data_IF_833234056162
#
_entry.id   IF_833234056162
#
_cell.length_a   1.000
_cell.length_b   1.000
_cell.length_c   1.000
_cell.angle_alpha   90.00
_cell.angle_beta   90.00
_cell.angle_gamma   90.00
#
_symmetry.space_group_name_H-M   'P 1'
#
loop_
_entity.id
_entity.type
_entity.pdbx_description
1 polymer ?
#
# COMPACT_ATOMS: atom_id res chain seq x y z
N UNK A 1 -21.63 -10.16 12.46
CA UNK A 1 -20.21 -11.15 12.47
C UNK A 1 -19.63 -10.57 13.57
N UNK A 2 -19.46 -11.33 14.71
CA UNK A 2 -18.88 -10.69 16.31
C UNK A 2 -17.06 -10.61 15.54
N UNK A 3 -16.58 -9.43 15.89
CA UNK A 3 -15.24 -9.54 15.18
C UNK A 3 -14.38 -9.82 16.66
N UNK A 4 -13.89 -10.60 16.52
CA UNK A 4 -13.00 -11.03 17.48
C UNK A 4 -12.12 -10.26 18.07
N UNK A 5 -12.07 -10.07 19.36
CA UNK A 5 -11.24 -8.99 19.81
C UNK A 5 -9.95 -8.94 19.65
N UNK A 6 -9.06 -7.99 18.97
CA UNK A 6 -7.34 -8.16 18.44
C UNK A 6 -6.57 -8.67 20.04
N UNK A 7 -5.92 -9.52 19.96
CA UNK A 7 -5.44 -9.93 20.83
C UNK A 7 -4.64 -8.95 21.62
N UNK A 8 -4.95 -8.61 22.25
CA UNK A 8 -4.05 -7.28 22.84
C UNK A 8 -2.41 -7.85 23.74
N UNK A 9 -2.43 -8.94 23.56
CA UNK A 9 -1.24 -9.96 23.99
C UNK A 9 -0.24 -10.09 23.12
N UNK A 10 -0.41 -9.96 21.81
CA UNK A 10 0.40 -10.09 21.20
C UNK A 10 1.25 -8.78 21.03
N UNK A 11 2.17 -8.78 21.58
CA UNK A 11 2.88 -7.65 21.88
C UNK A 11 4.02 -7.13 21.16
N UNK A 12 3.69 -8.04 20.03
CA UNK A 12 4.72 -7.76 18.46
C UNK A 12 3.83 -7.07 17.71
N UNK A 13 3.78 -5.82 16.70
CA UNK A 13 3.00 -5.62 15.79
C UNK A 13 3.34 -6.60 14.70
N UNK A 14 2.20 -7.70 13.84
CA UNK A 14 2.89 -8.08 12.96
C UNK A 14 2.95 -6.81 11.90
N UNK A 15 4.44 -6.90 11.44
CA UNK A 15 4.57 -5.96 10.56
C UNK A 15 4.26 -6.88 9.43
N UNK A 16 3.73 -7.92 9.03
CA UNK A 16 3.84 -8.50 7.76
C UNK A 16 2.32 -8.92 7.31
N UNK A 17 1.52 -8.84 6.57
CA UNK A 17 0.41 -9.22 6.44
C UNK A 17 -0.05 -9.40 4.73
N UNK A 18 -0.42 -11.10 4.84
CA UNK A 18 -1.02 -11.71 3.54
C UNK A 18 -2.34 -10.35 3.47
N UNK A 19 -2.91 -10.56 1.99
CA UNK A 19 -3.95 -10.07 1.82
C UNK A 19 -5.08 -10.91 2.55
N UNK A 20 -5.40 -11.57 2.24
CA UNK A 20 -6.17 -12.48 3.62
C UNK A 20 -5.98 -12.22 5.03
N UNK A 21 -4.98 -12.08 5.59
CA UNK A 21 -5.00 -11.65 7.36
C UNK A 21 -4.84 -10.10 6.92
N UNK A 22 -4.78 -9.51 6.05
CA UNK A 22 -5.46 -8.04 5.91
C UNK A 22 -6.67 -7.80 6.09
N UNK A 23 -7.36 -8.66 5.36
CA UNK A 23 -9.02 -8.53 5.25
C UNK A 23 -9.67 -8.88 6.33
N UNK A 24 -9.30 -10.43 7.15
CA UNK A 24 -9.83 -11.66 7.77
C UNK A 24 -9.88 -10.13 9.42
N UNK A 25 -8.37 -9.87 9.28
CA UNK A 25 -8.20 -9.22 10.53
C UNK A 25 -8.06 -7.75 11.33
N UNK A 26 -8.30 -7.08 9.45
CA UNK A 26 -8.13 -5.59 9.81
C UNK A 26 -9.34 -5.13 8.98
N UNK A 27 -9.83 -5.83 8.34
CA UNK A 27 -11.20 -5.27 7.35
C UNK A 27 -10.79 -4.62 6.54
N UNK A 28 -9.78 -4.65 5.76
CA UNK A 28 -9.17 -3.68 4.88
C UNK A 28 -7.97 -4.27 3.73
N UNK A 29 -8.46 -4.36 2.33
CA UNK A 29 -7.55 -4.86 1.24
C UNK A 29 -5.84 -3.96 1.08
N UNK A 30 -4.94 -4.42 2.17
CA UNK A 30 -3.60 -4.57 1.91
C UNK A 30 -2.73 -5.54 1.82
N UNK A 31 -1.81 -5.04 1.61
CA UNK A 31 -0.53 -6.30 1.73
C UNK A 31 0.77 -5.90 2.40
N UNK A 32 1.73 -6.46 2.69
CA UNK A 32 3.20 -6.22 2.67
C UNK A 32 3.82 -6.42 1.87
N UNK A 33 4.45 -5.57 1.04
CA UNK A 33 5.54 -5.95 0.14
C UNK A 33 6.99 -5.31 1.04
N UNK A 34 7.82 -5.84 0.56
CA UNK A 34 9.57 -5.96 0.79
C UNK A 34 10.20 -5.29 0.00
N UNK A 35 11.40 -4.94 0.59
CA UNK A 35 12.79 -4.75 0.25
C UNK A 35 13.74 -5.33 0.75
N UNK A 36 13.70 -6.56 0.49
CA UNK A 36 15.07 -7.40 1.66
C UNK A 36 14.44 -7.38 2.35
N UNK A 37 15.24 -6.77 4.17
CA UNK A 37 14.32 -7.16 5.35
C UNK A 37 13.70 -6.56 5.41
N UNK A 38 12.95 -5.74 4.64
CA UNK A 38 12.08 -4.07 5.19
C UNK A 38 11.03 -4.60 4.81
N UNK A 39 10.27 -4.13 5.20
CA UNK A 39 8.87 -4.52 5.07
C UNK A 39 7.46 -2.91 5.14
N UNK A 40 6.76 -3.14 4.34
CA UNK A 40 6.01 -1.83 3.90
C UNK A 40 4.88 -2.38 3.95
N UNK A 41 3.38 -1.56 4.02
CA UNK A 41 1.74 -1.82 4.06
C UNK A 41 1.61 -1.16 2.86
N UNK A 42 1.18 -1.49 1.25
CA UNK A 42 0.46 -0.61 0.24
C UNK A 42 -0.89 -1.22 0.57
N UNK A 43 -1.78 -0.06 0.75
CA UNK A 43 -3.38 -0.56 0.19
C UNK A 43 -3.59 -0.77 -0.89
N UNK A 44 -4.40 -1.35 -1.42
CA UNK A 44 -4.62 -1.83 -2.55
C UNK A 44 -6.08 -0.99 -2.81
N UNK A 45 -5.79 -0.41 -3.53
CA UNK A 45 -7.01 0.81 -3.74
C UNK A 45 -7.51 0.71 -4.93
N UNK A 46 -8.48 0.30 -5.33
CA UNK A 46 -9.15 0.41 -6.94
C UNK A 46 -9.91 1.48 -7.27
N UNK A 47 -9.98 2.17 -6.55
CA UNK A 47 -10.25 3.79 -6.46
C UNK A 47 -9.38 5.17 -6.97
N UNK A 48 -7.83 4.85 -6.50
CA UNK A 48 -7.26 5.40 -6.82
C UNK A 48 -6.62 4.83 -8.21
N UNK A 49 -6.17 6.33 -9.19
CA UNK A 49 -5.35 5.66 -10.81
C UNK A 49 -4.00 5.39 -10.67
N UNK A 50 -3.23 6.02 -9.53
CA UNK A 50 -1.83 6.64 -9.34
C UNK A 50 -1.15 5.34 -8.25
N UNK A 51 -0.36 4.56 -8.40
CA UNK A 51 0.57 4.18 -6.86
C UNK A 51 1.23 5.37 -6.30
N UNK A 52 0.94 5.79 -4.96
CA UNK A 52 1.34 7.02 -4.16
C UNK A 52 2.18 6.28 -3.20
N UNK A 53 3.20 6.70 -2.58
CA UNK A 53 4.27 6.62 -1.65
C UNK A 53 3.96 7.99 -0.66
N UNK A 54 3.57 7.56 0.39
CA UNK A 54 3.71 8.71 1.94
C UNK A 54 5.61 9.28 2.09
N UNK A 55 5.82 10.69 1.87
CA UNK A 55 6.53 11.45 1.57
C UNK A 55 7.36 11.36 2.95
N UNK A 56 6.28 10.48 3.97
CA UNK A 56 7.12 10.85 5.44
C UNK A 56 7.73 9.83 5.90
N UNK A 57 7.95 8.73 4.30
CA UNK A 57 8.79 7.58 4.42
C UNK A 57 9.30 7.10 3.60
N UNK A 58 9.62 8.03 2.65
CA UNK A 58 10.16 8.43 1.40
C UNK A 58 11.85 7.70 1.53
N UNK A 59 12.05 8.27 2.77
CA UNK A 59 13.97 7.99 3.46
C UNK A 59 13.79 6.50 3.65
N UNK A 60 12.98 5.88 4.53
CA UNK A 60 13.16 4.34 4.90
C UNK A 60 12.87 3.21 3.55
N UNK A 61 12.49 3.69 2.44
CA UNK A 61 12.44 2.86 1.67
C UNK A 61 13.37 3.34 0.08
N UNK A 62 13.79 2.42 -0.69
CA UNK A 62 14.75 2.50 -1.32
C UNK A 62 14.36 2.69 -2.83
N UNK A 63 14.28 3.93 -3.47
CA UNK A 63 13.70 4.32 -4.59
C UNK A 63 14.75 5.17 -5.63
N UNK A 64 14.40 5.59 -6.63
CA UNK A 64 15.26 6.24 -7.63
C UNK A 64 14.44 7.63 -8.37
N UNK A 65 14.71 8.63 -8.18
CA UNK A 65 13.97 9.65 -8.65
C UNK A 65 13.23 9.77 -10.02
N UNK A 66 12.61 9.66 -10.46
CA UNK A 66 12.24 10.28 -12.09
C UNK A 66 11.60 11.88 -12.09
N UNK A 67 12.61 12.19 -13.12
CA UNK A 67 12.58 13.69 -13.71
C UNK A 67 10.92 14.54 -13.81
N UNK A 68 10.31 13.29 -14.13
CA UNK A 68 8.69 13.70 -14.77
C UNK A 68 8.04 13.97 -13.37
N UNK A 69 7.46 15.47 -13.30
CA UNK A 69 6.44 15.54 -11.89
C UNK A 69 4.90 15.30 -12.50
N UNK A 70 3.75 15.22 -11.40
CA UNK A 70 2.53 15.17 -11.68
C UNK A 70 1.93 15.88 -11.12
N UNK A 71 0.16 16.06 -11.61
CA UNK A 71 -0.57 16.09 -10.47
C UNK A 71 -1.38 15.42 -10.35
N UNK A 72 -1.50 15.23 -8.80
CA UNK A 72 -2.46 14.44 -8.40
C UNK A 72 -3.64 15.19 -7.68
N UNK A 73 -4.97 14.45 -8.02
CA UNK A 73 -5.66 15.04 -8.05
C UNK A 73 -6.59 14.48 -6.25
N UNK A 74 -6.92 15.36 -5.93
CA UNK A 74 -7.70 15.29 -4.25
C UNK A 74 -8.69 14.96 -4.19
N UNK A 75 -10.08 14.38 -3.63
CA UNK A 75 -11.29 14.60 -3.25
C UNK A 75 -11.85 16.00 -4.03
N UNK A 76 -11.51 17.13 -3.37
CA UNK A 76 -11.58 18.68 -3.37
C UNK A 76 -11.64 18.89 -4.88
N UNK A 77 -11.54 18.46 -5.75
CA UNK A 77 -10.53 19.15 -6.85
C UNK A 77 -8.85 19.65 -7.23
N UNK A 78 -8.80 19.53 -6.10
CA UNK A 78 -7.65 20.10 -6.41
C UNK A 78 -6.18 19.60 -6.87
N UNK A 79 -6.36 19.99 -7.64
CA UNK A 79 -4.74 19.53 -8.26
C UNK A 79 -3.23 20.02 -7.34
N UNK A 80 -2.99 18.86 -6.83
CA UNK A 80 -1.13 19.48 -6.45
C UNK A 80 -0.32 18.32 -7.23
N UNK A 81 0.98 19.72 -7.16
CA UNK A 81 2.17 19.08 -8.37
C UNK A 81 2.82 18.20 -7.30
N UNK A 82 3.02 16.80 -7.59
CA UNK A 82 4.14 15.92 -6.86
C UNK A 82 5.22 15.51 -7.43
N UNK A 83 6.09 15.19 -6.47
CA UNK A 83 7.27 14.24 -7.55
C UNK A 83 7.05 12.81 -7.59
N UNK A 84 7.82 12.47 -8.79
CA UNK A 84 7.66 10.83 -8.82
C UNK A 84 9.06 10.23 -8.58
N UNK A 85 8.11 8.81 -8.06
CA UNK A 85 10.22 7.72 -7.53
C UNK A 85 9.37 6.42 -8.01
N UNK A 86 10.54 5.66 -8.40
CA UNK A 86 10.54 4.26 -8.82
C UNK A 86 10.92 3.39 -7.64
N UNK A 87 10.05 2.64 -7.48
CA UNK A 87 10.13 1.67 -6.25
C UNK A 87 10.44 0.54 -6.82
N UNK A 88 10.72 -0.63 -6.62
CA UNK A 88 11.15 -2.15 -6.35
C UNK A 88 10.83 -2.71 -5.34
N UNK A 89 9.78 -3.66 -5.37
CA UNK A 89 8.69 -3.88 -4.25
C UNK A 89 8.55 -5.74 -4.75
N UNK A 90 8.55 -6.66 -3.56
CA UNK A 90 8.75 -7.99 -3.72
C UNK A 90 7.23 -8.67 -2.91
N UNK A 91 6.56 -9.42 -3.38
CA UNK A 91 5.42 -10.20 -2.50
C UNK A 91 5.23 -11.19 -3.26
N UNK A 92 5.16 -12.01 -2.54
CA UNK A 92 4.94 -14.00 -2.24
C UNK A 92 6.01 -14.15 -3.76
N UNK A 93 7.42 -13.91 -3.26
CA UNK A 93 8.28 -14.46 -4.32
C UNK A 93 8.60 -13.84 -5.73
N UNK A 94 7.24 -12.53 -5.84
CA UNK A 94 6.85 -12.03 -7.13
C UNK A 94 8.43 -10.74 -6.63
N UNK A 95 8.71 -10.06 -7.97
CA UNK A 95 9.23 -9.39 -8.05
C UNK A 95 8.50 -7.98 -8.87
N UNK A 96 7.84 -7.00 -8.26
CA UNK A 96 7.23 -5.48 -8.95
C UNK A 96 7.62 -4.65 -8.75
N UNK A 97 7.93 -3.56 -10.20
CA UNK A 97 8.50 -2.45 -9.92
C UNK A 97 7.41 -1.57 -10.73
N UNK A 98 7.46 -0.21 -10.54
CA UNK A 98 6.33 1.18 -10.87
C UNK A 98 6.53 2.08 -10.48
N UNK A 99 6.15 3.13 -10.97
CA UNK A 99 6.13 4.44 -10.29
C UNK A 99 5.30 4.80 -9.54
N UNK A 100 5.50 5.79 -8.52
CA UNK A 100 4.95 6.04 -7.75
C UNK A 100 4.90 7.69 -7.70
N UNK A 101 3.85 8.43 -7.22
CA UNK A 101 3.40 9.85 -6.82
C UNK A 101 3.86 10.01 -5.25
N UNK A 102 4.95 10.90 -5.37
CA UNK A 102 4.89 10.93 -3.74
C UNK A 102 4.34 12.06 -3.07
N UNK A 103 3.34 12.15 -2.16
CA UNK A 103 2.56 12.92 -1.68
C UNK A 103 2.84 13.16 -0.02
N UNK A 104 2.26 13.69 0.88
CA UNK A 104 1.76 13.49 2.19
C UNK A 104 0.60 12.69 2.46
N UNK A 105 0.85 11.36 3.12
CA UNK A 105 -0.55 10.50 3.39
C UNK A 105 -0.56 10.54 4.99
N UNK A 106 0.18 11.72 5.58
CA UNK A 106 -0.12 11.61 6.92
C UNK A 106 -1.47 11.70 7.44
N UNK A 107 -2.02 12.20 6.87
CA UNK A 107 -3.51 12.30 7.34
C UNK A 107 -4.55 11.25 7.17
N UNK A 108 -4.52 10.46 6.16
CA UNK A 108 -5.08 9.67 6.08
C UNK A 108 -4.68 8.09 6.70
N UNK A 109 -3.62 8.19 7.06
CA UNK A 109 -2.65 7.09 7.12
C UNK A 109 -2.42 6.86 9.05
N UNK A 110 -2.88 8.42 9.66
CA UNK A 110 -2.80 8.59 10.66
C UNK A 110 -4.39 7.94 11.23
N UNK A 111 -5.40 8.24 10.79
CA UNK A 111 -6.65 7.92 11.03
C UNK A 111 -6.59 6.20 10.73
N UNK A 112 -6.45 5.94 9.95
CA UNK A 112 -6.05 4.43 9.54
C UNK A 112 -5.54 3.66 10.83
N UNK A 113 -4.05 4.08 11.05
CA UNK A 113 -3.57 3.66 12.73
C UNK A 113 -3.86 3.74 13.69
N UNK A 114 -4.79 4.43 13.96
CA UNK A 114 -5.76 4.83 15.23
C UNK A 114 -7.18 4.08 15.03
N UNK A 115 -7.59 3.75 14.09
CA UNK A 115 -8.70 2.88 13.96
C UNK A 115 -8.56 1.19 14.04
N UNK A 116 -7.11 0.77 13.22
CA UNK A 116 -6.33 -0.70 12.65
C UNK A 116 -5.43 -1.04 13.64
N UNK A 117 -4.70 0.20 14.03
CA UNK A 117 -3.30 0.06 14.58
C UNK A 117 -2.20 -0.10 13.50
N UNK A 118 -2.36 -0.48 12.83
CA UNK A 118 -1.60 -0.45 11.22
C UNK A 118 -0.55 0.90 10.31
N UNK A 119 0.20 0.97 10.62
CA UNK A 119 0.87 1.59 9.85
C UNK A 119 1.01 1.50 8.61
N UNK A 120 0.66 2.37 7.59
CA UNK A 120 0.28 2.23 6.01
C UNK A 120 1.27 3.64 5.60
N UNK A 121 1.87 2.47 4.23
CA UNK A 121 2.88 3.46 3.81
C UNK A 121 3.09 4.54 2.34
N UNK A 122 1.67 3.62 1.52
CA UNK A 122 1.95 4.15 0.05
C UNK A 122 0.31 2.88 -0.09
N UNK A 123 0.22 3.31 -1.35
CA UNK A 123 -1.74 2.84 -2.38
C UNK A 123 -0.86 2.28 -3.56
N UNK A 124 -1.52 1.24 -3.77
CA UNK A 124 -1.34 0.76 -5.31
C UNK A 124 -2.79 0.71 -5.95
N UNK A 125 -2.81 1.41 -6.98
CA UNK A 125 -3.56 1.80 -7.62
C UNK A 125 -4.05 1.06 -8.90
N UNK A 126 -5.13 1.62 -9.99
CA UNK A 126 -5.55 0.78 -10.92
C UNK A 126 -4.08 0.34 -11.77
N UNK A 127 -3.14 1.26 -12.31
CA UNK A 127 -2.11 1.86 -12.73
C UNK A 127 -1.39 0.18 -12.64
N UNK A 128 -0.97 -0.15 -11.76
CA UNK A 128 -0.35 -1.23 -11.06
C UNK A 128 -0.91 -2.49 -11.08
N UNK A 129 -2.01 -2.56 -10.85
CA UNK A 129 -3.26 -3.82 -11.53
C UNK A 129 -3.50 -4.09 -12.63
N UNK A 130 -3.31 -3.25 -13.67
CA UNK A 130 -3.19 -3.03 -15.36
C UNK A 130 -2.12 -3.74 -15.55
N UNK A 131 -0.81 -3.29 -15.13
CA UNK A 131 0.54 -3.43 -15.60
C UNK A 131 0.33 -4.74 -15.43
N UNK A 132 0.53 -5.18 -14.06
CA UNK A 132 0.66 -7.00 -13.56
C UNK A 132 -0.41 -7.86 -13.87
N UNK A 133 -1.83 -7.04 -14.32
CA UNK A 133 -2.60 -8.24 -14.29
C UNK A 133 -3.07 -8.64 -13.39
N UNK A 134 -3.21 -7.93 -11.89
CA UNK A 134 -3.08 -8.34 -10.81
C UNK A 134 -4.76 -8.32 -10.43
N UNK A 135 -4.79 -9.70 -9.42
CA UNK A 135 -6.02 -10.12 -9.41
C UNK A 135 -6.46 -9.71 -8.10
N UNK A 136 -7.47 -9.42 -7.34
CA UNK A 136 -8.19 -8.66 -6.43
C UNK A 136 -9.41 -10.21 -6.10
N UNK A 137 -8.97 -11.04 -5.56
CA UNK A 137 -9.88 -12.38 -5.57
C UNK A 137 -10.54 -12.31 -3.67
N UNK A 138 -11.78 -11.81 -3.63
CA UNK A 138 -12.41 -11.49 -2.52
C UNK A 138 -13.19 -12.52 -1.98
N UNK A 139 -13.33 -13.78 -2.93
CA UNK A 139 -13.93 -14.80 -2.65
C UNK A 139 -12.50 -16.16 -2.14
N UNK A 140 -11.62 -16.02 -2.42
CA UNK A 140 -10.60 -16.94 -1.89
C UNK A 140 -9.47 -15.71 -1.18
N UNK A 141 -9.95 -14.79 -0.87
CA UNK A 141 -8.95 -13.58 0.21
C UNK A 141 -7.06 -13.72 -0.56
N UNK A 142 -7.34 -14.14 -1.53
CA UNK A 142 -5.94 -13.58 -2.18
C UNK A 142 -5.25 -12.48 -3.21
N UNK A 143 -4.24 -12.01 -3.34
CA UNK A 143 -4.16 -11.17 -4.23
C UNK A 143 -2.96 -11.39 -4.65
N UNK A 144 -2.57 -11.81 -6.19
CA UNK A 144 -1.70 -12.02 -6.50
C UNK A 144 -1.84 -11.32 -8.47
N UNK A 145 -0.47 -11.49 -9.28
CA UNK A 145 -0.40 -11.66 -10.50
C UNK A 145 -0.68 -13.43 -11.23
N UNK A 146 -0.84 -13.10 -11.99
CA UNK A 146 -0.62 -14.63 -13.08
C UNK A 146 0.72 -14.68 -13.61
N UNK A 147 1.54 -16.00 -13.83
CA UNK A 147 3.13 -15.35 -13.97
C UNK A 147 2.95 -15.60 -15.64
#
# INVERSE_FOLDING_TARGET
MIKKPINKFEKTPRTVFSFKQAVELVGMPYATFRQGKKAFNFLLDTGSSDNVIDSNIINKIKHAKVATDYFLSGLEGNKKLVGTCHIDLEYEGNTYEDNFLISDMKGIFSTIKEDTGVTMHGILGVNFFNKYKYILDFENLAAYSKP
#
